data_IF_734521732283
#
_entry.id   IF_734521732283
#
_cell.length_a   1.000
_cell.length_b   1.000
_cell.length_c   1.000
_cell.angle_alpha   90.00
_cell.angle_beta   90.00
_cell.angle_gamma   90.00
#
_symmetry.space_group_name_H-M   'P 1'
#
loop_
_entity.id
_entity.type
_entity.pdbx_description
1 polymer ?
#
# COMPACT_ATOMS: atom_id res chain seq x y z
N UNK A 1 39.62 75.00 45.94
CA UNK A 1 39.74 74.17 44.77
C UNK A 1 39.46 72.81 45.04
N UNK A 2 38.21 72.29 45.41
CA UNK A 2 37.44 71.16 45.83
C UNK A 2 38.19 69.74 44.76
N UNK A 3 38.80 68.80 45.35
CA UNK A 3 39.33 67.41 44.86
C UNK A 3 37.87 66.67 44.52
N UNK A 4 37.88 66.66 42.87
CA UNK A 4 36.79 65.78 42.50
C UNK A 4 36.62 64.51 42.80
N UNK A 5 35.71 63.92 43.52
CA UNK A 5 35.38 62.77 44.08
C UNK A 5 35.48 61.79 42.70
N UNK A 6 36.01 60.69 42.52
CA UNK A 6 36.15 59.38 41.86
C UNK A 6 34.73 59.12 41.48
N UNK A 7 34.38 58.82 40.45
CA UNK A 7 33.46 58.05 39.62
C UNK A 7 33.06 56.25 40.46
N UNK A 8 32.25 56.53 40.90
CA UNK A 8 32.00 55.20 41.81
C UNK A 8 31.63 53.93 40.39
N UNK A 9 32.05 52.38 41.20
CA UNK A 9 32.17 51.44 40.38
C UNK A 9 30.50 51.13 39.22
N UNK A 10 29.54 51.73 39.95
CA UNK A 10 28.42 52.02 39.59
C UNK A 10 28.41 53.08 37.84
N UNK A 11 28.60 53.96 38.52
CA UNK A 11 28.69 55.06 37.84
C UNK A 11 29.80 54.40 36.66
N UNK A 12 30.79 53.45 36.49
CA UNK A 12 32.05 53.67 35.15
C UNK A 12 31.08 52.43 34.98
N UNK A 13 30.31 51.55 35.18
CA UNK A 13 29.86 50.55 34.29
C UNK A 13 28.58 50.93 33.54
N UNK A 14 27.45 52.04 34.04
CA UNK A 14 26.48 52.99 33.28
C UNK A 14 27.47 53.55 31.71
N UNK A 15 28.53 54.36 32.49
CA UNK A 15 29.36 55.51 31.20
C UNK A 15 29.84 54.07 29.95
N UNK A 16 30.12 52.46 30.39
CA UNK A 16 31.08 51.85 29.72
C UNK A 16 29.12 51.33 28.69
N UNK A 17 28.41 51.16 29.68
CA UNK A 17 26.85 50.87 28.62
C UNK A 17 26.79 51.64 27.86
N UNK A 18 26.43 52.81 27.90
CA UNK A 18 26.55 54.12 27.17
C UNK A 18 27.10 53.85 26.18
N UNK A 19 28.09 53.57 25.73
CA UNK A 19 28.71 53.33 24.60
C UNK A 19 28.45 52.27 23.74
N UNK A 20 27.90 51.38 24.59
CA UNK A 20 27.00 50.07 23.73
C UNK A 20 25.69 50.39 22.83
N UNK A 21 24.94 50.99 23.85
CA UNK A 21 23.42 52.18 23.60
C UNK A 21 23.63 53.12 22.14
N UNK A 22 24.95 53.86 22.58
CA UNK A 22 24.90 55.04 21.67
C UNK A 22 25.63 54.51 20.34
N UNK A 23 26.32 53.27 20.12
CA UNK A 23 26.63 52.92 18.49
C UNK A 23 25.91 51.80 18.16
N UNK A 24 25.44 51.15 19.35
CA UNK A 24 24.73 49.48 18.59
C UNK A 24 25.86 48.57 17.82
N UNK A 25 26.79 48.93 18.30
CA UNK A 25 27.60 48.07 17.80
C UNK A 25 28.84 47.16 17.77
N UNK A 26 29.26 46.25 17.36
CA UNK A 26 30.24 45.13 18.01
C UNK A 26 31.57 46.31 18.56
N UNK A 27 32.57 45.78 19.40
CA UNK A 27 33.64 46.07 19.94
C UNK A 27 34.54 45.07 20.15
N UNK A 28 35.83 45.40 20.13
CA UNK A 28 36.91 44.62 20.20
C UNK A 28 37.41 44.80 21.39
N UNK A 29 37.93 44.67 22.76
CA UNK A 29 38.38 44.70 24.26
C UNK A 29 39.14 46.17 23.88
N UNK A 30 40.36 45.99 22.92
CA UNK A 30 41.64 47.18 22.39
C UNK A 30 40.42 48.42 22.29
N UNK A 31 39.36 48.20 21.63
CA UNK A 31 38.32 49.49 21.27
C UNK A 31 37.85 50.34 22.22
N UNK A 32 37.33 49.50 23.04
CA UNK A 32 36.27 49.93 24.60
C UNK A 32 37.34 50.35 25.48
N UNK A 33 38.81 49.87 25.53
CA UNK A 33 40.07 50.61 25.99
C UNK A 33 40.51 51.69 25.46
N UNK A 34 40.18 52.34 24.81
CA UNK A 34 40.22 53.50 23.63
C UNK A 34 38.92 54.50 24.11
N UNK A 35 37.72 54.36 24.28
CA UNK A 35 36.39 54.55 24.24
C UNK A 35 36.36 54.97 25.45
N UNK A 36 36.84 54.33 26.50
CA UNK A 36 36.43 54.30 27.98
C UNK A 36 37.00 55.44 28.96
N UNK A 37 38.00 55.38 28.62
CA UNK A 37 38.49 57.17 29.20
C UNK A 37 38.10 58.14 28.74
N UNK A 38 37.17 58.25 27.05
CA UNK A 38 36.45 59.16 26.54
C UNK A 38 34.72 59.28 27.59
N UNK A 39 34.79 58.70 27.89
CA UNK A 39 33.22 58.74 28.58
C UNK A 39 33.61 58.69 30.37
N UNK A 40 35.31 59.00 30.46
CA UNK A 40 35.37 59.10 31.71
C UNK A 40 35.62 58.02 32.73
N UNK A 41 36.15 56.95 32.36
CA UNK A 41 36.48 55.76 33.10
C UNK A 41 37.81 55.57 32.81
N UNK A 42 38.52 55.31 34.00
CA UNK A 42 40.11 55.24 34.28
C UNK A 42 40.83 53.96 33.02
N UNK A 43 41.64 54.37 32.29
CA UNK A 43 41.97 53.12 31.22
C UNK A 43 42.07 51.86 31.59
N UNK A 44 42.87 51.79 32.90
CA UNK A 44 43.31 50.85 33.69
C UNK A 44 42.46 49.86 34.23
N UNK A 45 40.73 50.51 34.66
CA UNK A 45 40.05 50.05 34.98
C UNK A 45 38.78 49.86 34.17
N UNK A 46 38.67 49.48 32.51
CA UNK A 46 37.88 49.80 31.45
C UNK A 46 37.58 48.31 31.70
N UNK A 47 38.39 47.49 31.53
CA UNK A 47 38.74 45.76 31.36
C UNK A 47 37.96 45.12 32.22
N UNK A 48 38.34 45.58 33.55
CA UNK A 48 37.37 45.23 34.75
C UNK A 48 35.95 45.53 34.61
N UNK A 49 35.62 47.04 34.43
CA UNK A 49 34.68 47.21 34.51
C UNK A 49 33.28 46.47 32.75
N UNK A 50 34.11 46.42 31.65
CA UNK A 50 33.46 45.45 30.71
C UNK A 50 33.29 44.04 31.59
N UNK A 51 34.18 43.40 32.23
CA UNK A 51 34.18 42.17 32.09
C UNK A 51 32.66 42.10 33.66
N UNK A 52 32.36 42.83 34.26
CA UNK A 52 31.56 42.85 35.51
C UNK A 52 30.28 43.19 34.96
N UNK A 53 30.07 44.00 33.83
CA UNK A 53 28.89 44.04 32.84
C UNK A 53 28.46 42.94 32.07
N UNK A 54 29.74 41.70 31.22
CA UNK A 54 29.55 40.63 30.94
C UNK A 54 28.71 40.01 32.31
N UNK A 55 29.81 39.68 33.04
CA UNK A 55 29.26 39.01 34.60
C UNK A 55 27.92 38.80 34.61
N UNK A 56 27.53 40.23 34.42
CA UNK A 56 25.89 40.45 34.91
C UNK A 56 25.16 40.73 33.79
N UNK A 57 25.84 40.05 32.75
CA UNK A 57 25.02 39.60 31.27
C UNK A 57 23.99 41.01 31.01
N UNK A 58 24.64 42.07 31.42
CA UNK A 58 24.36 43.26 30.44
C UNK A 58 25.81 43.34 29.16
N UNK A 59 26.22 43.24 28.57
CA UNK A 59 26.59 42.79 27.54
C UNK A 59 27.44 41.49 27.31
N UNK A 60 27.05 41.08 25.95
CA UNK A 60 27.40 39.88 25.62
C UNK A 60 28.86 39.98 25.13
N UNK A 61 29.68 38.46 25.65
CA UNK A 61 30.55 38.55 24.45
C UNK A 61 31.38 37.34 23.90
N UNK A 62 31.32 37.00 22.44
CA UNK A 62 31.42 36.26 21.74
C UNK A 62 32.86 36.14 21.35
N UNK A 63 33.68 34.60 21.07
CA UNK A 63 34.80 34.83 20.07
C UNK A 63 34.87 34.03 19.21
N UNK A 64 34.80 35.18 18.30
CA UNK A 64 34.67 34.85 16.75
C UNK A 64 35.99 34.16 16.39
N UNK A 65 35.97 32.83 15.63
CA UNK A 65 37.07 32.65 15.45
C UNK A 65 36.70 31.73 14.03
N UNK A 66 37.44 30.98 13.40
CA UNK A 66 37.47 30.10 12.07
C UNK A 66 36.06 28.94 12.38
N UNK A 67 36.02 28.63 13.52
CA UNK A 67 34.99 28.02 13.63
C UNK A 67 33.56 28.26 12.50
N UNK A 68 33.12 29.30 12.53
CA UNK A 68 31.74 30.48 11.87
C UNK A 68 32.10 30.14 10.62
N UNK A 69 33.48 30.33 10.02
CA UNK A 69 33.87 30.31 8.38
C UNK A 69 33.63 28.94 8.02
N UNK A 70 34.44 27.99 8.91
CA UNK A 70 33.46 26.33 8.93
C UNK A 70 32.61 25.81 8.24
N UNK A 71 31.86 26.42 9.50
CA UNK A 71 30.28 26.38 9.33
C UNK A 71 29.61 27.18 8.25
N UNK A 72 29.80 27.98 8.10
CA UNK A 72 29.30 28.97 6.73
C UNK A 72 29.79 27.68 5.28
N UNK A 73 30.95 27.84 4.96
CA UNK A 73 31.88 26.82 4.07
C UNK A 73 30.67 25.30 3.93
N UNK A 74 30.42 24.71 4.80
CA UNK A 74 29.54 23.54 5.01
C UNK A 74 27.95 23.86 5.06
N UNK A 75 27.42 24.63 5.38
CA UNK A 75 26.17 25.42 4.89
C UNK A 75 26.27 25.93 3.20
N UNK A 76 26.93 26.63 3.07
CA UNK A 76 27.27 26.95 1.51
C UNK A 76 27.09 25.79 0.50
N UNK A 77 28.32 24.49 1.21
CA UNK A 77 28.30 23.31 -0.26
C UNK A 77 27.24 22.49 0.29
N UNK A 78 26.21 22.45 1.35
CA UNK A 78 25.40 21.66 1.73
C UNK A 78 23.77 22.46 0.54
N UNK A 79 24.01 23.91 0.90
CA UNK A 79 23.24 24.36 -0.53
C UNK A 79 22.81 24.16 -1.58
N UNK A 80 24.08 24.37 -1.90
CA UNK A 80 25.12 23.93 -3.65
C UNK A 80 24.45 22.26 -3.62
N UNK A 81 24.45 21.58 -2.81
CA UNK A 81 24.20 19.88 -2.95
C UNK A 81 22.60 19.68 -3.06
N UNK A 82 22.11 20.71 -2.88
CA UNK A 82 20.46 20.37 -2.31
C UNK A 82 19.84 21.41 -3.59
N UNK A 83 20.74 22.28 -4.47
CA UNK A 83 19.83 23.68 -5.82
C UNK A 83 20.55 22.16 -6.78
N UNK A 84 21.23 21.67 -6.92
CA UNK A 84 21.91 20.70 -7.36
C UNK A 84 20.70 19.51 -7.53
N UNK A 85 20.72 19.16 -6.60
CA UNK A 85 19.52 17.82 -6.70
C UNK A 85 18.15 18.31 -6.76
N UNK A 86 17.64 19.30 -6.66
CA UNK A 86 16.53 20.09 -7.18
C UNK A 86 16.57 20.19 -8.47
N UNK A 87 17.64 20.92 -9.10
CA UNK A 87 17.50 20.76 -10.53
C UNK A 87 17.05 19.64 -11.49
N UNK A 88 18.52 18.25 -10.94
CA UNK A 88 18.43 16.79 -11.48
C UNK A 88 16.73 16.33 -11.06
N UNK A 89 16.12 16.70 -10.13
CA UNK A 89 14.86 16.29 -9.89
C UNK A 89 13.44 17.00 -10.67
N UNK A 90 13.74 18.38 -10.84
CA UNK A 90 12.75 18.73 -11.63
C UNK A 90 12.84 18.11 -13.06
N UNK A 91 14.55 18.31 -13.78
CA UNK A 91 14.82 17.34 -14.81
C UNK A 91 14.14 16.27 -15.03
N UNK A 92 14.63 15.19 -13.60
CA UNK A 92 13.85 13.71 -13.87
C UNK A 92 11.84 13.88 -14.01
N UNK A 93 11.43 15.05 -13.42
CA UNK A 93 9.94 15.00 -13.53
C UNK A 93 9.72 15.34 -14.97
N UNK A 94 10.02 16.59 -15.27
CA UNK A 94 9.70 16.88 -16.53
C UNK A 94 10.27 15.87 -17.51
N UNK A 95 11.33 15.03 -17.27
CA UNK A 95 11.48 13.74 -18.55
C UNK A 95 10.06 12.74 -18.15
N UNK A 96 9.99 12.66 -17.10
CA UNK A 96 8.95 11.66 -17.00
C UNK A 96 7.36 11.97 -17.31
N UNK A 97 6.92 13.30 -17.79
CA UNK A 97 6.01 14.12 -17.41
C UNK A 97 5.89 13.99 -19.47
N UNK A 98 7.03 13.72 -20.49
CA UNK A 98 6.54 13.64 -21.74
C UNK A 98 5.90 12.33 -21.63
N UNK A 99 5.25 12.41 -22.69
CA UNK A 99 4.62 11.35 -23.06
C UNK A 99 3.14 11.00 -21.71
N UNK A 100 3.01 11.60 -20.73
CA UNK A 100 2.07 11.70 -19.67
C UNK A 100 1.50 12.85 -19.11
N UNK A 101 1.46 13.15 -20.38
CA UNK A 101 1.16 14.72 -20.15
C UNK A 101 -0.40 15.23 -19.78
N UNK A 102 -1.21 15.97 -18.85
CA UNK A 102 -2.31 15.93 -18.32
C UNK A 102 -2.92 16.68 -19.75
N UNK A 103 -4.15 15.77 -20.02
CA UNK A 103 -4.93 16.37 -21.02
C UNK A 103 -6.41 15.68 -20.52
N UNK A 104 -7.71 16.14 -20.89
CA UNK A 104 -8.69 15.21 -20.98
C UNK A 104 -8.91 14.47 -21.72
N UNK A 105 -8.35 13.72 -22.86
CA UNK A 105 -7.98 12.03 -23.18
C UNK A 105 -7.40 11.60 -22.43
N UNK A 106 -6.70 11.85 -21.59
CA UNK A 106 -5.53 10.60 -20.73
C UNK A 106 -6.39 10.49 -19.70
N UNK A 107 -7.34 11.76 -19.24
CA UNK A 107 -8.19 11.41 -17.89
C UNK A 107 -9.25 10.57 -18.26
N UNK A 108 -10.19 10.50 -19.43
CA UNK A 108 -11.12 9.64 -20.00
C UNK A 108 -10.40 8.31 -20.46
N UNK A 109 -8.82 8.05 -20.76
CA UNK A 109 -9.00 7.14 -20.96
C UNK A 109 -8.57 6.02 -19.61
N UNK A 110 -8.15 6.94 -18.77
CA UNK A 110 -7.89 6.11 -17.30
C UNK A 110 -9.23 5.82 -16.94
N UNK A 111 -10.00 6.75 -16.94
CA UNK A 111 -11.41 6.65 -16.38
C UNK A 111 -12.07 5.31 -17.27
N UNK A 112 -12.08 4.77 -18.52
CA UNK A 112 -12.19 4.03 -19.30
C UNK A 112 -11.86 2.50 -18.94
N UNK A 113 -10.63 2.75 -18.83
CA UNK A 113 -9.51 1.73 -18.43
C UNK A 113 -10.10 1.03 -16.72
N UNK A 114 -10.05 1.78 -15.86
CA UNK A 114 -10.42 1.74 -14.78
C UNK A 114 -11.84 1.16 -14.81
N UNK A 115 -13.01 1.20 -15.68
CA UNK A 115 -14.61 0.68 -15.90
C UNK A 115 -14.04 -0.57 -16.35
N UNK A 116 -12.99 -1.02 -17.71
CA UNK A 116 -12.86 -2.08 -18.43
C UNK A 116 -12.47 -3.17 -17.35
N UNK A 117 -11.38 -2.90 -16.24
CA UNK A 117 -10.64 -3.58 -15.75
C UNK A 117 -12.05 -4.47 -14.26
N UNK A 118 -12.75 -3.28 -13.93
CA UNK A 118 -13.44 -2.97 -13.09
C UNK A 118 -14.76 -4.74 -13.50
N UNK A 119 -15.28 -4.05 -14.99
CA UNK A 119 -16.23 -5.50 -15.70
C UNK A 119 -15.32 -6.92 -15.78
N UNK A 120 -14.31 -6.29 -16.18
CA UNK A 120 -13.25 -8.09 -16.27
C UNK A 120 -13.36 -8.33 -15.12
N UNK A 121 -12.89 -7.99 -14.03
CA UNK A 121 -13.01 -8.52 -12.70
C UNK A 121 -14.61 -9.46 -12.02
N UNK A 122 -15.39 -8.45 -12.42
CA UNK A 122 -16.96 -9.06 -12.45
C UNK A 122 -17.14 -10.58 -13.45
N UNK A 123 -17.34 -10.06 -14.30
CA UNK A 123 -16.89 -11.22 -15.86
C UNK A 123 -16.21 -12.42 -15.29
N UNK A 124 -15.00 -12.23 -14.28
CA UNK A 124 -13.80 -13.33 -14.33
C UNK A 124 -14.91 -13.69 -13.41
N UNK A 125 -15.39 -13.11 -12.17
CA UNK A 125 -16.05 -13.82 -11.02
C UNK A 125 -16.95 -14.34 -11.02
N UNK A 126 -17.53 -14.25 -12.15
CA UNK A 126 -19.42 -14.63 -13.11
C UNK A 126 -18.45 -16.19 -13.75
N UNK A 127 -17.76 -16.63 -14.55
CA UNK A 127 -17.11 -17.38 -14.67
C UNK A 127 -16.57 -18.55 -14.06
N UNK A 128 -16.05 -18.08 -13.30
CA UNK A 128 -15.65 -18.88 -12.12
C UNK A 128 -16.53 -19.34 -11.25
N UNK A 129 -17.98 -19.13 -11.36
CA UNK A 129 -19.04 -19.79 -10.59
C UNK A 129 -19.70 -20.87 -11.65
N UNK A 130 -19.47 -20.49 -12.53
CA UNK A 130 -19.72 -21.25 -13.73
C UNK A 130 -18.55 -22.56 -14.16
N UNK A 131 -17.05 -22.44 -13.50
CA UNK A 131 -16.20 -23.43 -13.62
C UNK A 131 -16.27 -24.84 -13.43
N UNK A 132 -17.20 -25.55 -12.86
CA UNK A 132 -18.19 -26.76 -12.80
C UNK A 132 -19.09 -26.94 -13.74
N UNK A 133 -19.33 -26.07 -14.64
CA UNK A 133 -20.53 -26.50 -15.86
C UNK A 133 -19.84 -26.64 -17.13
N UNK A 134 -18.43 -27.16 -16.57
CA UNK A 134 -17.90 -27.46 -18.33
C UNK A 134 -18.71 -28.54 -19.11
N UNK A 135 -18.89 -27.69 -20.49
CA UNK A 135 -19.73 -28.91 -21.54
C UNK A 135 -18.88 -30.23 -21.29
N UNK A 136 -17.87 -30.32 -21.42
CA UNK A 136 -16.70 -31.59 -21.78
C UNK A 136 -16.91 -32.25 -20.62
N UNK A 137 -17.05 -31.45 -19.18
CA UNK A 137 -17.28 -32.68 -17.86
C UNK A 137 -18.65 -33.16 -18.02
N UNK A 138 -19.75 -32.24 -18.71
CA UNK A 138 -21.15 -32.97 -18.64
C UNK A 138 -21.28 -33.58 -20.07
N UNK A 139 -21.26 -33.87 -20.95
CA UNK A 139 -21.26 -34.93 -21.81
C UNK A 139 -20.40 -35.89 -21.01
N UNK A 140 -19.03 -35.97 -20.65
CA UNK A 140 -18.64 -37.08 -20.18
C UNK A 140 -19.40 -38.12 -19.05
N UNK A 141 -20.01 -36.70 -18.39
CA UNK A 141 -20.89 -37.74 -17.11
C UNK A 141 -22.27 -38.33 -17.65
N UNK A 142 -22.87 -37.76 -19.14
CA UNK A 142 -23.94 -38.34 -19.81
C UNK A 142 -23.06 -39.78 -20.01
N UNK A 143 -21.86 -39.87 -20.95
CA UNK A 143 -21.73 -40.80 -21.03
C UNK A 143 -21.71 -42.23 -20.16
N UNK A 144 -20.73 -41.67 -19.20
CA UNK A 144 -20.74 -42.43 -18.23
C UNK A 144 -21.54 -43.05 -17.39
N UNK A 145 -22.94 -42.16 -17.43
CA UNK A 145 -24.33 -42.73 -16.67
C UNK A 145 -25.14 -44.05 -18.43
N UNK A 146 -24.53 -43.68 -19.15
CA UNK A 146 -25.05 -44.23 -19.97
C UNK A 146 -24.68 -45.76 -20.10
N UNK A 147 -23.32 -45.91 -20.12
CA UNK A 147 -22.97 -46.69 -19.59
C UNK A 147 -22.83 -48.07 -18.53
N UNK A 148 -23.00 -47.25 -17.61
CA UNK A 148 -23.69 -47.62 -15.98
C UNK A 148 -25.32 -48.23 -15.99
N UNK A 149 -25.67 -47.69 -16.95
CA UNK A 149 -27.33 -47.90 -17.03
C UNK A 149 -26.81 -49.33 -17.50
N UNK A 150 -26.36 -49.63 -19.22
CA UNK A 150 -26.32 -50.63 -19.44
C UNK A 150 -25.92 -51.76 -18.72
N UNK A 151 -24.68 -51.29 -17.97
CA UNK A 151 -23.65 -52.61 -16.93
C UNK A 151 -24.91 -53.14 -16.09
N UNK A 152 -25.61 -52.24 -15.33
CA UNK A 152 -26.67 -52.66 -14.23
C UNK A 152 -27.80 -53.04 -14.90
N UNK A 153 -28.36 -53.08 -16.39
CA UNK A 153 -29.83 -53.98 -16.83
C UNK A 153 -28.96 -55.44 -17.33
N UNK A 154 -27.32 -55.12 -17.72
CA UNK A 154 -26.88 -56.82 -18.00
C UNK A 154 -26.58 -57.37 -16.70
N UNK A 155 -26.68 -56.58 -15.54
CA UNK A 155 -26.43 -57.82 -14.30
C UNK A 155 -27.87 -57.67 -13.94
N UNK A 156 -28.49 -56.94 -13.92
CA UNK A 156 -30.24 -57.85 -13.66
C UNK A 156 -30.78 -58.23 -14.54
N UNK A 157 -30.38 -58.70 -16.00
CA UNK A 157 -30.40 -60.35 -16.90
C UNK A 157 -29.85 -61.16 -16.48
N UNK A 158 -28.27 -61.15 -16.06
CA UNK A 158 -27.71 -62.42 -15.40
C UNK A 158 -28.20 -62.90 -14.22
N UNK A 159 -28.71 -61.80 -13.30
CA UNK A 159 -29.80 -62.25 -12.17
C UNK A 159 -30.83 -62.92 -12.54
N UNK A 160 -32.02 -62.61 -13.51
CA UNK A 160 -33.29 -63.50 -13.58
C UNK A 160 -32.74 -64.84 -14.46
N UNK A 161 -31.29 -64.81 -15.17
CA UNK A 161 -30.97 -66.24 -15.83
C UNK A 161 -30.77 -67.08 -14.82
N UNK A 162 -29.69 -66.54 -13.73
CA UNK A 162 -29.46 -67.20 -13.04
C UNK A 162 -30.89 -67.95 -12.03
N UNK A 163 -31.66 -67.01 -11.80
CA UNK A 163 -32.95 -67.43 -10.97
C UNK A 163 -33.48 -68.08 -11.28
N UNK A 164 -33.66 -68.01 -12.80
CA UNK A 164 -34.62 -69.09 -13.72
C UNK A 164 -33.93 -70.25 -13.89
N UNK A 165 -32.56 -70.17 -13.91
CA UNK A 165 -31.66 -71.84 -14.18
C UNK A 165 -31.33 -72.58 -12.92
N UNK A 166 -31.65 -71.74 -11.61
CA UNK A 166 -31.71 -72.57 -9.99
C UNK A 166 -32.95 -72.80 -10.41
N UNK A 167 -33.95 -72.12 -10.45
CA UNK A 167 -35.46 -72.67 -10.43
C UNK A 167 -35.59 -74.27 -10.98
N UNK A 168 -34.96 -74.27 -12.25
CA UNK A 168 -35.18 -75.12 -13.37
C UNK A 168 -34.85 -76.30 -13.40
N UNK A 169 -33.47 -76.19 -12.70
CA UNK A 169 -32.50 -77.46 -12.21
C UNK A 169 -32.54 -77.99 -10.69
N UNK A 170 -33.35 -77.08 -10.09
CA UNK A 170 -33.50 -77.73 -8.33
C UNK A 170 -34.40 -77.24 -7.93
N UNK A 171 -35.14 -78.05 -8.07
CA UNK A 171 -36.92 -77.56 -8.02
C UNK A 171 -37.48 -77.48 -6.09
N UNK A 172 -36.19 -78.24 -5.67
CA UNK A 172 -36.38 -78.76 -4.79
C UNK A 172 -35.94 -77.50 -3.59
N UNK A 173 -34.80 -76.82 -4.00
CA UNK A 173 -33.88 -75.71 -3.38
C UNK A 173 -34.57 -73.68 -3.79
N UNK A 174 -36.07 -73.84 -4.16
CA UNK A 174 -36.80 -72.75 -4.42
C UNK A 174 -37.14 -71.91 -3.60
N UNK A 175 -37.54 -72.27 -2.40
CA UNK A 175 -38.04 -71.60 -1.27
C UNK A 175 -36.71 -70.48 -0.82
N UNK A 176 -35.76 -71.79 -0.62
CA UNK A 176 -34.27 -71.35 -0.13
C UNK A 176 -33.33 -70.42 -0.63
N UNK A 177 -33.44 -69.98 -2.17
CA UNK A 177 -33.06 -69.70 -3.02
C UNK A 177 -34.05 -68.09 -3.20
N UNK A 178 -35.24 -68.29 -3.06
CA UNK A 178 -36.21 -66.86 -3.23
C UNK A 178 -35.92 -65.96 -1.34
N UNK A 179 -35.84 -66.80 -0.30
CA UNK A 179 -35.41 -66.33 0.94
C UNK A 179 -34.46 -65.89 0.99
N UNK A 180 -33.24 -66.08 -0.16
CA UNK A 180 -32.17 -65.56 0.47
C UNK A 180 -32.12 -64.51 -0.84
N UNK A 181 -32.73 -64.29 -1.50
CA UNK A 181 -33.18 -62.72 -2.73
C UNK A 181 -33.57 -62.30 -2.10
N UNK A 182 -34.83 -62.29 -1.35
CA UNK A 182 -35.11 -61.51 -0.04
C UNK A 182 -34.49 -60.65 0.81
N UNK A 183 -33.47 -61.44 1.73
CA UNK A 183 -33.19 -61.21 2.29
C UNK A 183 -31.51 -60.15 1.63
N UNK A 184 -31.30 -60.50 0.62
CA UNK A 184 -30.11 -59.21 -0.31
C UNK A 184 -30.52 -58.39 -0.31
N UNK A 185 -32.01 -58.16 -0.80
CA UNK A 185 -32.79 -56.96 -1.04
C UNK A 185 -33.22 -57.02 -2.65
N UNK A 186 -33.40 -58.29 -3.62
CA UNK A 186 -33.72 -58.76 -4.53
C UNK A 186 -35.12 -58.98 -4.25
N UNK A 187 -36.17 -58.25 -4.33
CA UNK A 187 -37.57 -58.66 -3.81
C UNK A 187 -38.21 -58.14 -5.21
N UNK A 188 -39.85 -58.71 -5.55
CA UNK A 188 -40.51 -58.88 -6.36
C UNK A 188 -40.87 -57.31 -7.28
N UNK A 189 -40.03 -56.45 -6.34
CA UNK A 189 -40.08 -55.00 -6.76
C UNK A 189 -38.81 -55.11 -8.22
N UNK A 190 -37.76 -55.66 -7.85
CA UNK A 190 -36.34 -55.90 -8.37
C UNK A 190 -36.39 -55.77 -10.00
N UNK A 191 -36.63 -54.82 -10.92
CA UNK A 191 -36.64 -54.88 -12.44
C UNK A 191 -35.59 -53.63 -12.51
N UNK A 192 -35.60 -53.42 -14.13
CA UNK A 192 -34.40 -52.98 -15.11
C UNK A 192 -34.47 -51.19 -14.52
N UNK A 193 -33.67 -51.08 -14.41
CA UNK A 193 -33.24 -49.96 -14.31
C UNK A 193 -34.11 -48.75 -15.51
N UNK A 194 -35.24 -48.01 -15.66
CA UNK A 194 -35.44 -47.13 -16.00
C UNK A 194 -34.72 -45.50 -16.45
N UNK A 195 -34.49 -45.30 -17.29
CA UNK A 195 -34.05 -43.81 -17.81
C UNK A 195 -35.12 -42.81 -17.91
N UNK A 196 -35.37 -41.65 -17.11
CA UNK A 196 -36.14 -40.81 -16.89
C UNK A 196 -36.23 -40.80 -18.32
N UNK A 197 -37.73 -40.36 -18.94
CA UNK A 197 -37.67 -40.08 -20.81
C UNK A 197 -36.90 -38.49 -20.99
N UNK A 198 -36.45 -38.40 -21.73
CA UNK A 198 -35.46 -37.59 -21.43
C UNK A 198 -36.09 -35.98 -21.56
N UNK A 199 -36.18 -35.39 -20.76
CA UNK A 199 -36.42 -33.96 -20.26
C UNK A 199 -35.79 -33.16 -21.85
N UNK A 200 -36.35 -32.81 -22.82
CA UNK A 200 -36.22 -31.81 -23.77
C UNK A 200 -35.12 -31.01 -23.62
N UNK A 201 -33.89 -31.48 -23.89
CA UNK A 201 -32.65 -29.83 -23.91
C UNK A 201 -33.30 -28.75 -24.59
N UNK A 202 -33.80 -27.60 -23.21
CA UNK A 202 -33.92 -26.41 -23.60
C UNK A 202 -32.86 -25.67 -24.07
N UNK A 203 -32.77 -25.98 -26.02
CA UNK A 203 -31.55 -25.74 -26.32
C UNK A 203 -30.83 -24.32 -25.83
N UNK A 204 -29.83 -24.34 -26.71
CA UNK A 204 -29.56 -23.10 -26.16
C UNK A 204 -30.04 -21.63 -26.35
N UNK A 205 -29.98 -20.77 -25.53
CA UNK A 205 -31.29 -19.46 -25.70
C UNK A 205 -29.74 -18.56 -26.38
N UNK A 206 -30.11 -18.48 -27.86
CA UNK A 206 -29.16 -18.65 -28.92
C UNK A 206 -28.85 -16.43 -28.34
N UNK A 207 -27.97 -16.20 -28.50
CA UNK A 207 -27.31 -14.65 -28.19
C UNK A 207 -28.51 -14.09 -29.09
N UNK A 208 -29.00 -13.19 -28.56
CA UNK A 208 -30.25 -11.62 -28.44
C UNK A 208 -28.63 -11.34 -28.55
N UNK A 209 -28.17 -11.23 -29.79
CA UNK A 209 -27.07 -9.75 -29.99
C UNK A 209 -28.54 -8.69 -29.89
N UNK A 210 -28.27 -8.05 -28.49
CA UNK A 210 -28.82 -6.35 -28.49
C UNK A 210 -28.31 -5.69 -29.61
N UNK A 211 -29.18 -5.91 -31.28
CA UNK A 211 -28.96 -4.81 -32.09
C UNK A 211 -29.38 -3.44 -31.32
N UNK A 212 -28.86 -2.50 -30.78
CA UNK A 212 -28.94 -1.13 -30.49
C UNK A 212 -29.27 -0.50 -32.08
N UNK A 213 -29.82 0.38 -32.48
CA UNK A 213 -30.15 1.19 -33.67
C UNK A 213 -30.83 2.21 -33.23
N UNK A 214 -30.51 3.05 -33.96
CA UNK A 214 -29.51 4.53 -33.93
C UNK A 214 -29.38 5.32 -33.34
#
# INVERSE_FOLDING_TARGET
MSKKRGLSLDGKRERILQIFYDSQDFYLLKELEKLGPKKGVISQSVKDVVQSLVDDDLVSKDKIGTSLRNVYRKLESELQSSKKRLVELVEQSDALKKGREESDEREEALDELKAIEQKYNELKGEMGQYADNDPAAFEAMKEAIKVGHAAANRWTDNIFTLRQWCTNNFPQAKEQLEHLYNEIGITDDFDYLELPAAVVPVGPVGDQMLEGNP
#
